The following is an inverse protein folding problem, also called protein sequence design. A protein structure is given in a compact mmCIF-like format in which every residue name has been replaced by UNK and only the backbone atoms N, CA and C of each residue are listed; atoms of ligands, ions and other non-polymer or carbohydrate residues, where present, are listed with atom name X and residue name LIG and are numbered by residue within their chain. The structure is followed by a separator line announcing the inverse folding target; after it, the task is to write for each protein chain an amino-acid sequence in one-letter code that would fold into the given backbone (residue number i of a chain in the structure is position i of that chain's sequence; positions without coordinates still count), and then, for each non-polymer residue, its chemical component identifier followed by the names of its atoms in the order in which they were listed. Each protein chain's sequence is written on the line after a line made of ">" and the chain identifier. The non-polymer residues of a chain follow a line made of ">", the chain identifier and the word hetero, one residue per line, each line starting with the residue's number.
data_IF_438734421582
#
_entry.id   IF_438734421582
#
_cell.length_a   1.000
_cell.length_b   1.000
_cell.length_c   1.000
_cell.angle_alpha   90.00
_cell.angle_beta   90.00
_cell.angle_gamma   90.00
#
_symmetry.space_group_name_H-M   'P 1'
#
loop_
_entity.id
_entity.type
_entity.pdbx_description
1 polymer ?
#
# COMPACT_ATOMS: atom_id res chain seq x y z
N UNK A 1 4.82 7.12 -6.73
CA UNK A 1 5.93 6.58 -5.64
C UNK A 1 6.83 5.63 -6.81
N UNK A 2 7.69 6.06 -6.90
CA UNK A 2 9.02 4.81 -8.32
C UNK A 2 9.73 4.06 -7.20
N UNK A 3 10.28 2.72 -7.37
CA UNK A 3 11.17 2.25 -6.86
C UNK A 3 12.37 2.27 -7.35
N UNK A 4 13.62 2.71 -6.68
CA UNK A 4 14.78 2.75 -7.76
C UNK A 4 15.93 3.60 -7.49
N UNK A 5 17.24 3.73 -7.29
CA UNK A 5 17.94 4.51 -7.07
C UNK A 5 18.18 5.59 -8.21
N UNK A 6 19.55 5.16 -8.69
CA UNK A 6 20.29 6.24 -9.36
C UNK A 6 20.38 5.63 -11.09
N UNK A 7 19.47 4.61 -11.18
CA UNK A 7 18.72 3.81 -12.35
C UNK A 7 17.67 4.43 -12.90
N UNK A 8 16.54 4.76 -12.12
CA UNK A 8 15.21 5.36 -11.95
C UNK A 8 15.47 6.92 -12.28
N UNK A 9 16.44 7.75 -11.85
CA UNK A 9 16.52 9.16 -11.87
C UNK A 9 16.18 9.96 -12.96
N UNK A 10 16.76 9.35 -14.33
CA UNK A 10 16.35 9.92 -15.49
C UNK A 10 15.29 9.98 -15.72
N UNK A 11 14.12 8.72 -15.34
CA UNK A 11 12.67 8.74 -15.77
C UNK A 11 11.99 9.89 -14.24
N UNK A 12 12.58 9.43 -13.15
CA UNK A 12 11.96 10.56 -12.09
C UNK A 12 12.60 12.14 -12.38
N UNK A 13 13.69 12.30 -13.14
CA UNK A 13 13.35 13.44 -14.44
C UNK A 13 12.39 14.37 -15.17
N UNK A 14 11.90 13.25 -15.72
CA UNK A 14 11.45 13.69 -17.04
C UNK A 14 9.80 13.43 -16.34
N UNK A 15 9.10 12.97 -15.48
CA UNK A 15 7.75 12.89 -15.09
C UNK A 15 7.71 14.71 -14.05
N UNK A 16 9.08 14.25 -13.37
CA UNK A 16 9.11 16.10 -12.55
C UNK A 16 8.58 17.11 -13.66
N UNK A 17 10.36 17.65 -14.54
CA UNK A 17 9.92 18.33 -15.50
C UNK A 17 8.35 18.61 -16.10
N UNK A 18 7.66 17.05 -16.41
CA UNK A 18 6.17 17.21 -16.77
C UNK A 18 5.55 17.80 -16.04
N UNK A 19 5.70 17.74 -14.83
CA UNK A 19 4.71 18.59 -13.70
C UNK A 19 4.03 17.31 -12.73
N UNK A 20 4.64 15.92 -12.71
CA UNK A 20 4.17 14.52 -12.12
C UNK A 20 4.99 14.81 -10.86
N UNK A 21 4.73 15.27 -9.85
CA UNK A 21 5.02 14.75 -8.01
C UNK A 21 5.58 13.61 -8.23
N UNK A 22 6.65 13.32 -7.65
CA UNK A 22 7.29 11.85 -7.51
C UNK A 22 8.19 11.85 -6.12
N UNK A 23 7.59 11.08 -5.69
CA UNK A 23 8.05 10.64 -4.29
C UNK A 23 9.31 9.22 -4.56
N UNK A 24 10.50 9.28 -4.60
CA UNK A 24 11.73 8.03 -4.15
C UNK A 24 11.51 7.33 -3.68
N UNK A 25 12.08 5.72 -4.06
CA UNK A 25 11.77 4.58 -2.84
C UNK A 25 12.84 3.90 -2.72
N UNK A 26 13.60 3.73 -2.02
CA UNK A 26 15.15 3.59 -2.04
C UNK A 26 15.10 2.12 -0.21
N UNK A 27 16.42 1.75 -0.72
CA UNK A 27 17.00 0.91 0.44
C UNK A 27 16.01 -0.72 0.08
N UNK A 28 15.25 -1.37 0.54
CA UNK A 28 14.35 -2.72 0.21
C UNK A 28 13.33 -2.54 -0.61
N UNK A 29 13.36 -2.54 -2.05
CA UNK A 29 12.35 -2.31 -2.99
C UNK A 29 11.63 -3.86 -3.48
N UNK A 30 10.77 -3.96 -2.94
CA UNK A 30 9.73 -5.00 -2.96
C UNK A 30 9.30 -5.51 -4.81
N UNK A 31 9.55 -4.11 -5.37
CA UNK A 31 9.42 -5.08 -6.77
C UNK A 31 10.78 -5.83 -7.70
N UNK A 32 11.81 -5.76 -6.95
CA UNK A 32 13.30 -6.34 -6.99
C UNK A 32 13.35 -7.17 -6.37
N UNK A 33 12.10 -7.94 -5.61
CA UNK A 33 13.03 -8.67 -4.70
C UNK A 33 13.48 -9.85 -4.45
N UNK A 34 13.43 -10.79 -6.12
CA UNK A 34 13.81 -11.51 -6.79
C UNK A 34 15.34 -11.22 -7.22
N UNK A 35 15.54 -10.09 -7.63
CA UNK A 35 17.11 -9.54 -7.67
C UNK A 35 18.14 -9.35 -6.26
N UNK A 36 16.98 -8.80 -5.25
CA UNK A 36 17.69 -8.61 -3.60
C UNK A 36 17.91 -10.37 -2.88
N UNK A 37 16.87 -11.18 -3.42
CA UNK A 37 17.35 -12.53 -2.77
C UNK A 37 16.26 -12.15 -1.47
N UNK A 38 15.03 -11.77 -1.65
CA UNK A 38 14.28 -11.62 -0.68
C UNK A 38 14.47 -10.30 0.05
N UNK A 39 13.64 -10.16 1.28
CA UNK A 39 13.30 -9.07 2.04
C UNK A 39 14.23 -8.93 2.60
N UNK A 40 15.37 -8.37 3.05
CA UNK A 40 17.09 -8.44 3.54
C UNK A 40 17.17 -6.98 3.49
N UNK A 41 17.70 -6.34 4.72
CA UNK A 41 18.20 -5.43 5.12
C UNK A 41 19.09 -4.97 3.84
N UNK A 42 19.19 -3.64 4.04
CA UNK A 42 19.94 -3.00 2.93
C UNK A 42 20.86 -2.26 3.32
N UNK A 43 21.92 -2.38 3.23
CA UNK A 43 22.78 -0.71 3.46
C UNK A 43 23.82 -1.56 4.80
N UNK A 44 24.02 -2.64 4.80
CA UNK A 44 24.76 -3.44 5.99
C UNK A 44 26.15 -3.21 6.26
N UNK A 45 27.20 -2.99 4.49
CA UNK A 45 28.24 -2.54 4.81
C UNK A 45 28.33 -1.20 4.25
N UNK A 46 29.85 -0.84 4.59
CA UNK A 46 29.73 0.60 4.03
C UNK A 46 29.99 0.84 2.60
N UNK A 47 30.39 -0.03 1.89
CA UNK A 47 30.11 0.22 0.05
C UNK A 47 28.26 0.28 -0.04
N UNK A 48 27.65 -0.65 0.61
CA UNK A 48 26.77 -1.14 0.04
C UNK A 48 25.69 0.36 0.85
N UNK A 49 26.39 1.02 1.80
CA UNK A 49 25.21 1.89 2.86
C UNK A 49 25.63 3.44 2.02
N UNK A 50 26.90 3.49 1.27
CA UNK A 50 27.51 4.75 0.41
C UNK A 50 26.60 4.44 -0.90
N UNK A 51 25.97 3.18 -1.57
CA UNK A 51 25.53 3.12 -3.04
C UNK A 51 23.97 3.46 -2.74
N UNK A 52 23.51 3.72 -1.18
CA UNK A 52 22.16 3.79 -0.93
C UNK A 52 22.12 5.99 -0.45
N UNK A 53 23.08 5.81 -0.19
CA UNK A 53 23.20 7.35 0.28
C UNK A 53 23.41 8.37 -1.14
N UNK A 54 24.11 7.58 -1.80
CA UNK A 54 24.27 7.96 -3.38
C UNK A 54 22.79 7.71 -4.76
N UNK A 55 21.94 6.63 -4.00
CA UNK A 55 20.82 6.38 -4.67
C UNK A 55 19.42 7.84 -4.23
N UNK A 56 19.96 8.14 -2.88
CA UNK A 56 18.92 9.04 -2.41
C UNK A 56 19.40 10.66 -2.64
N UNK A 57 20.56 10.91 -3.24
CA UNK A 57 20.93 12.09 -3.26
C UNK A 57 20.72 12.02 -4.98
N UNK A 58 20.82 11.46 -6.00
CA UNK A 58 20.78 11.22 -6.73
C UNK A 58 18.92 11.28 -7.13
N UNK A 59 18.19 10.78 -6.24
CA UNK A 59 16.44 10.99 -6.50
C UNK A 59 16.28 12.21 -6.42
N UNK A 60 16.85 13.09 -5.38
CA UNK A 60 16.50 14.39 -5.25
C UNK A 60 16.94 15.52 -6.31
N UNK A 61 18.02 14.93 -6.58
CA UNK A 61 18.72 16.01 -7.95
C UNK A 61 17.88 15.76 -9.13
N UNK A 62 17.30 14.51 -9.38
CA UNK A 62 16.11 14.30 -10.50
C UNK A 62 14.70 14.81 -9.93
N UNK A 63 14.37 15.54 -9.00
CA UNK A 63 13.20 16.38 -8.74
C UNK A 63 12.30 15.38 -7.77
N UNK A 64 12.47 14.51 -7.18
CA UNK A 64 11.86 13.78 -6.58
C UNK A 64 11.44 14.67 -4.94
N UNK A 65 9.91 14.71 -4.95
CA UNK A 65 9.84 15.64 -3.17
C UNK A 65 10.21 15.09 -2.13
N UNK A 66 9.77 13.83 -2.06
CA UNK A 66 10.15 12.97 -0.58
C UNK A 66 10.81 11.62 -1.03
N UNK A 67 11.75 11.30 -0.44
CA UNK A 67 12.21 9.45 -0.39
C UNK A 67 11.76 8.52 0.79
N UNK A 68 11.18 7.52 0.25
CA UNK A 68 10.79 6.26 0.94
C UNK A 68 12.23 5.60 1.52
N UNK A 69 12.30 5.54 2.49
CA UNK A 69 13.06 4.28 3.29
C UNK A 69 12.85 3.42 3.63
N UNK A 70 12.97 2.55 2.62
CA UNK A 70 12.55 0.99 3.47
C UNK A 70 14.08 -0.42 3.78
N UNK A 71 13.96 -0.34 4.97
CA UNK A 71 14.39 -1.51 5.64
C UNK A 71 16.29 -1.63 5.47
N UNK A 72 16.25 -0.53 5.85
CA UNK A 72 17.79 -0.23 5.79
C UNK A 72 18.82 0.72 7.82
N UNK A 73 19.81 0.15 8.31
CA UNK A 73 20.26 1.06 9.21
C UNK A 73 19.50 1.83 9.54
N UNK A 74 19.28 2.22 10.95
CA UNK A 74 19.04 3.51 11.43
C UNK A 74 19.96 4.68 11.35
N UNK A 75 21.45 4.35 11.47
CA UNK A 75 22.26 5.49 11.13
C UNK A 75 22.14 5.77 10.00
N UNK A 76 22.17 4.95 9.06
CA UNK A 76 22.10 5.65 7.54
C UNK A 76 21.29 5.86 7.14
N UNK A 77 19.57 5.72 8.10
CA UNK A 77 18.52 6.46 7.71
C UNK A 77 18.85 7.73 8.27
N UNK A 78 19.00 7.94 9.32
CA UNK A 78 19.71 9.72 10.24
C UNK A 78 20.58 10.29 9.35
N UNK A 79 21.47 9.40 8.15
CA UNK A 79 22.56 10.41 7.58
C UNK A 79 22.05 10.88 6.61
N UNK A 80 20.74 9.90 6.22
CA UNK A 80 20.44 10.68 4.35
C UNK A 80 19.83 11.56 5.24
N UNK A 81 18.71 11.37 5.82
CA UNK A 81 17.99 12.33 6.42
C UNK A 81 18.12 14.00 6.57
N UNK A 82 19.25 13.98 7.46
CA UNK A 82 19.91 15.06 7.72
C UNK A 82 20.71 15.66 6.24
N UNK A 83 20.73 14.63 5.59
CA UNK A 83 22.08 15.22 4.18
C UNK A 83 20.87 16.01 2.79
N UNK A 84 19.77 15.10 2.70
CA UNK A 84 18.93 15.58 2.14
C UNK A 84 18.00 16.83 2.15
N UNK A 85 17.16 17.99 1.49
CA UNK A 85 16.45 18.89 1.60
C UNK A 85 14.89 18.58 1.18
N UNK A 86 15.20 17.39 0.68
CA UNK A 86 13.46 17.06 0.77
C UNK A 86 13.38 15.33 1.70
N UNK A 87 12.11 15.54 2.45
CA UNK A 87 11.72 14.84 3.12
C UNK A 87 12.08 13.31 3.01
N UNK A 88 12.17 12.59 4.04
CA UNK A 88 12.43 11.29 4.35
C UNK A 88 11.12 10.48 5.22
N UNK A 89 10.87 9.50 4.29
CA UNK A 89 9.80 8.57 4.98
C UNK A 89 10.16 7.33 5.11
N UNK A 90 10.14 6.87 6.60
CA UNK A 90 10.94 5.40 6.75
C UNK A 90 10.06 4.41 7.22
N UNK A 91 10.58 2.68 6.78
CA UNK A 91 9.76 2.00 7.29
C UNK A 91 10.86 1.10 7.61
N UNK A 92 11.17 0.46 8.74
CA UNK A 92 11.77 0.22 9.02
C UNK A 92 13.26 0.09 8.98
N UNK A 93 13.08 1.60 8.91
CA UNK A 93 14.27 2.71 8.57
C UNK A 93 14.95 3.40 9.95
N UNK A 94 13.98 2.89 11.26
CA UNK A 94 14.58 3.67 13.04
C UNK A 94 13.37 4.84 12.32
N UNK A 95 13.61 5.73 13.91
CA UNK A 95 13.15 7.09 14.04
C UNK A 95 13.63 8.17 13.85
N UNK A 96 14.52 8.51 12.97
CA UNK A 96 15.14 9.70 12.53
C UNK A 96 14.73 9.67 11.25
N UNK A 97 13.86 9.50 10.19
CA UNK A 97 13.43 9.87 9.44
C UNK A 97 12.24 11.21 9.82
N UNK A 98 12.31 11.85 8.46
CA UNK A 98 11.08 13.18 8.80
C UNK A 98 9.53 12.65 9.24
N UNK A 99 9.29 11.60 8.18
CA UNK A 99 7.73 11.18 8.96
C UNK A 99 8.06 8.90 8.68
N UNK A 100 6.78 8.68 9.14
CA UNK A 100 7.14 6.99 9.33
C UNK A 100 5.58 6.42 8.81
N UNK A 101 5.92 5.55 7.62
CA UNK A 101 4.72 4.41 7.05
C UNK A 101 4.99 3.23 7.22
N UNK A 102 3.53 3.03 7.09
CA UNK A 102 3.58 1.31 7.79
C UNK A 102 2.32 0.99 6.84
N UNK A 103 2.74 -0.75 6.44
CA UNK A 103 1.10 -1.33 6.05
C UNK A 103 0.46 -1.40 7.02
N UNK A 104 -1.50 -0.95 6.96
CA UNK A 104 -2.27 -1.14 8.08
C UNK A 104 -2.47 -2.68 8.39
N UNK A 105 -2.48 -3.35 7.66
CA UNK A 105 -2.99 -4.75 7.91
C UNK A 105 -1.98 -5.42 8.73
N UNK A 106 -0.51 -5.11 8.67
CA UNK A 106 0.69 -5.38 9.82
C UNK A 106 0.12 -4.77 11.29
N UNK A 107 -0.25 -3.28 11.36
CA UNK A 107 -0.56 -2.60 12.02
C UNK A 107 -1.79 -3.00 12.71
N UNK A 108 -2.82 -3.35 12.25
CA UNK A 108 -4.09 -4.17 12.71
C UNK A 108 -4.43 -5.38 12.92
N UNK A 109 -3.18 -6.32 12.59
CA UNK A 109 -2.77 -7.49 13.07
C UNK A 109 -3.82 -8.48 11.91
N UNK A 110 -3.83 -7.81 10.81
CA UNK A 110 -4.71 -8.62 10.18
C UNK A 110 -4.70 -10.29 9.42
N UNK A 111 -3.25 -10.38 9.63
CA UNK A 111 -2.71 -12.01 9.14
C UNK A 111 -1.91 -12.02 10.52
N UNK A 112 -2.55 -13.33 10.70
CA UNK A 112 -2.26 -14.07 12.37
C UNK A 112 -0.54 -15.00 12.02
N UNK A 113 -0.45 -15.41 11.01
CA UNK A 113 0.94 -15.78 10.69
C UNK A 113 2.16 -15.41 10.33
N UNK A 114 1.62 -13.78 9.91
CA UNK A 114 2.89 -13.05 8.86
C UNK A 114 2.69 -11.66 10.04
N UNK A 115 3.78 -11.16 10.33
CA UNK A 115 3.86 -10.18 10.99
C UNK A 115 5.87 -9.85 10.68
N UNK A 116 5.57 -8.41 9.74
CA UNK A 116 7.12 -7.70 9.43
C UNK A 116 8.07 -7.13 11.13
N UNK A 117 8.65 -7.71 10.93
CA UNK A 117 9.78 -6.78 12.18
C UNK A 117 9.94 -5.44 12.35
N UNK A 118 9.71 -4.53 11.28
CA UNK A 118 9.16 -3.65 11.33
C UNK A 118 8.15 -2.83 12.29
N UNK A 119 6.75 -3.58 11.88
CA UNK A 119 5.68 -2.96 12.18
C UNK A 119 5.50 -2.99 13.59
N UNK A 120 4.77 -2.23 14.44
CA UNK A 120 4.49 -2.37 15.59
C UNK A 120 2.99 -2.72 15.30
N UNK A 121 2.25 -3.06 16.59
CA UNK A 121 0.82 -4.06 16.54
C UNK A 121 -0.04 -3.02 17.58
N UNK A 122 -0.74 -2.42 16.92
CA UNK A 122 -1.64 -1.86 17.16
C UNK A 122 -2.99 -2.20 17.81
N UNK A 123 -3.23 -2.83 17.09
CA UNK A 123 -4.50 -4.14 17.47
C UNK A 123 -4.25 -5.14 16.64
N UNK A 124 -5.48 -6.29 17.39
CA UNK A 124 -5.35 -7.63 16.34
C UNK A 124 -6.70 -7.78 16.08
N UNK A 125 -7.17 -7.48 14.65
CA UNK A 125 -8.53 -7.39 14.56
C UNK A 125 -9.10 -8.99 13.29
N UNK A 126 -7.63 -9.72 12.93
CA UNK A 126 -8.23 -10.99 12.94
C UNK A 126 -9.52 -12.20 13.06
N UNK A 127 -9.26 -11.43 14.50
CA UNK A 127 -10.43 -12.47 15.14
C UNK A 127 -11.79 -12.38 14.78
N UNK A 128 -11.92 -10.79 15.27
CA UNK A 128 -13.10 -9.75 15.22
C UNK A 128 -13.52 -10.08 13.97
N UNK A 129 -13.10 -9.88 13.03
CA UNK A 129 -13.02 -9.35 11.82
C UNK A 129 -14.01 -10.53 10.97
N UNK A 130 -12.95 -11.86 11.40
CA UNK A 130 -13.77 -13.53 10.79
C UNK A 130 -15.30 -13.73 11.55
N UNK A 131 -14.68 -13.24 12.61
CA UNK A 131 -16.42 -13.45 14.02
C UNK A 131 -17.62 -13.15 12.74
N UNK A 132 -16.83 -11.54 12.40
CA UNK A 132 -18.38 -11.05 11.60
C UNK A 132 -18.51 -11.52 10.62
N UNK A 133 -17.65 -11.67 9.82
CA UNK A 133 -17.81 -12.37 8.11
C UNK A 133 -18.83 -13.66 8.52
N UNK A 134 -18.58 -14.42 9.70
CA UNK A 134 -19.27 -16.35 9.82
C UNK A 134 -20.25 -15.52 10.33
N UNK A 135 -20.78 -14.50 11.13
CA UNK A 135 -22.11 -14.04 11.58
C UNK A 135 -23.36 -13.42 10.42
N UNK A 136 -22.24 -12.90 9.19
CA UNK A 136 -22.78 -12.58 8.07
C UNK A 136 -23.58 -13.76 7.29
N UNK A 137 -22.51 -14.53 6.69
CA UNK A 137 -22.60 -15.47 6.22
C UNK A 137 -23.97 -16.66 6.62
N UNK A 138 -23.92 -16.55 7.87
CA UNK A 138 -24.47 -17.23 9.05
C UNK A 138 -26.26 -16.88 8.48
N UNK A 139 -26.51 -15.12 8.86
CA UNK A 139 -27.75 -14.20 8.95
C UNK A 139 -27.61 -14.62 6.95
N UNK A 140 -27.26 -14.36 6.02
CA UNK A 140 -27.27 -14.47 4.87
C UNK A 140 -27.77 -16.01 4.44
N UNK A 141 -27.15 -17.13 4.48
CA UNK A 141 -27.31 -18.23 4.78
C UNK A 141 -29.00 -19.08 5.05
N UNK A 142 -29.44 -18.31 6.05
CA UNK A 142 -30.65 -18.44 6.94
C UNK A 142 -32.03 -17.41 6.63
N UNK A 143 -31.95 -16.45 5.32
CA UNK A 143 -32.53 -15.40 5.23
C UNK A 143 -32.97 -14.39 5.84
N UNK A 144 -31.90 -14.65 6.96
CA UNK A 144 -32.34 -13.15 8.30
C UNK A 144 -31.92 -11.74 8.03
N UNK A 145 -31.01 -12.04 6.67
CA UNK A 145 -30.51 -10.93 6.45
C UNK A 145 -30.25 -10.61 4.61
N UNK A 146 -30.97 -9.77 3.70
CA UNK A 146 -31.34 -8.25 4.93
C UNK A 146 -32.20 -8.42 5.01
N UNK A 147 -32.82 -7.71 6.04
CA UNK A 147 -34.36 -7.15 6.49
C UNK A 147 -35.08 -5.83 6.23
N UNK A 148 -36.72 -5.79 5.94
CA UNK A 148 -36.76 -4.69 6.01
C UNK A 148 -35.85 -3.24 5.80
N UNK A 149 -35.07 -3.64 7.33
CA UNK A 149 -34.45 -2.23 7.28
C UNK A 149 -32.92 -1.65 6.49
N UNK A 150 -33.00 -2.91 5.74
CA UNK A 150 -32.26 -3.02 4.74
C UNK A 150 -32.65 -2.73 3.28
N UNK A 151 -34.00 -3.10 3.47
CA UNK A 151 -34.63 -3.02 2.33
C UNK A 151 -35.69 -2.06 1.40
N UNK A 152 -35.58 -1.74 0.45
CA UNK A 152 -36.39 -0.98 0.14
C UNK A 152 -37.82 -1.36 -0.94
N UNK A 153 -38.95 -0.67 -0.81
CA UNK A 153 -40.24 -1.46 -1.56
C UNK A 153 -40.79 -0.70 -2.41
N UNK A 154 -41.18 -1.23 -3.48
CA UNK A 154 -42.10 -0.05 -4.06
C UNK A 154 -43.44 -0.60 -4.17
N UNK A 155 -44.28 0.17 -5.15
CA UNK A 155 -45.56 -0.92 -5.42
C UNK A 155 -45.39 -1.53 -6.54
N UNK A 156 -46.29 -2.88 -6.21
CA UNK A 156 -46.04 -4.21 -6.93
C UNK A 156 -46.59 -3.52 -8.69
N UNK A 157 -47.56 -2.72 -8.87
CA UNK A 157 -47.97 -2.09 -9.85
C UNK A 157 -47.07 -1.49 -10.82
N UNK A 158 -45.31 -0.78 -10.40
CA UNK A 158 -44.82 -0.23 -11.07
C UNK A 158 -43.87 -1.33 -12.12
N UNK A 159 -44.05 -2.83 -11.28
CA UNK A 159 -43.24 -3.94 -12.60
C UNK A 159 -44.30 -4.36 -13.24
N UNK A 160 -44.21 -3.97 -14.10
CA UNK A 160 -45.46 -4.56 -15.46
C UNK A 160 -44.57 -5.94 -15.93
N UNK A 161 -45.56 -7.12 -16.08
CA UNK A 161 -45.17 -7.96 -16.51
C UNK A 161 -44.43 -7.88 -18.03
N UNK A 162 -43.33 -8.72 -18.45
CA UNK A 162 -43.21 -7.68 -19.85
C UNK A 162 -43.85 -8.72 -21.16
N UNK A 163 -44.75 -7.38 -21.62
CA UNK A 163 -45.59 -7.74 -22.65
C UNK A 163 -45.46 -8.74 -23.43
N UNK A 164 -46.04 -9.75 -23.17
CA UNK A 164 -46.31 -10.93 -24.19
C UNK A 164 -46.82 -10.45 -25.58
N UNK A 165 -46.67 -9.77 -26.93
CA UNK A 165 -47.11 -9.06 -27.65
C UNK A 165 -48.02 -10.29 -28.08
N UNK A 166 -48.92 -10.14 -27.40
CA UNK A 166 -50.00 -11.59 -28.81
C UNK A 166 -49.90 -11.13 -30.14
N UNK A 167 -49.06 -11.75 -30.96
CA UNK A 167 -49.45 -12.39 -32.31
C UNK A 167 -49.68 -13.57 -32.34
N UNK A 168 -51.27 -13.50 -31.74
CA UNK A 168 -51.99 -14.30 -32.62
C UNK A 168 -52.29 -13.65 -33.97
N UNK A 169 -51.73 -14.52 -35.20
CA UNK A 169 -52.18 -14.12 -36.29
C UNK A 169 -53.61 -14.84 -36.46
N UNK A 170 -54.41 -13.28 -37.04
CA UNK A 170 -55.53 -13.69 -37.33
C UNK A 170 -55.47 -14.97 -38.66
N UNK A 171 -55.88 -16.24 -38.56
CA UNK A 171 -56.03 -16.91 -39.93
C UNK A 171 -57.24 -17.84 -39.29
#
# INVERSE_FOLDING_TARGET
>A
KLEGGKSVAPIIRRLTEAGLAVMGHIGLTPQHVNRLGGYRVQGKTETTANEVLEDALSLQEAGAFSVVLELIPAELAKKITKVLDIPTIGIGAGVHCDGQVQVFHDMLGLDPDFRPRHSGEYATLAPIIKDALVRYGQDVGAGTFPTDAQSFFSDESRVMPPIRNALEPDN
#
